data_IF_579947620783
#
_entry.id   IF_579947620783
#
_cell.length_a   1.000
_cell.length_b   1.000
_cell.length_c   1.000
_cell.angle_alpha   90.00
_cell.angle_beta   90.00
_cell.angle_gamma   90.00
#
_symmetry.space_group_name_H-M   'P 1'
#
loop_
_entity.id
_entity.type
_entity.pdbx_description
1 polymer ?
#
# COMPACT_ATOMS: atom_id res chain seq x y z
N UNK A 1 -29.99 -16.79 6.96
CA UNK A 1 -29.87 -15.92 5.95
C UNK A 1 -29.57 -14.70 6.69
N UNK A 2 -28.44 -14.17 6.30
CA UNK A 2 -28.17 -12.49 7.23
C UNK A 2 -28.98 -11.92 6.24
N UNK A 3 -30.14 -11.23 7.06
CA UNK A 3 -30.67 -9.79 6.23
C UNK A 3 -30.66 -8.69 6.31
N UNK A 4 -29.18 -8.56 6.04
CA UNK A 4 -28.50 -7.25 6.14
C UNK A 4 -27.68 -6.73 4.47
N UNK A 5 -28.14 -5.78 4.03
CA UNK A 5 -27.22 -4.99 3.05
C UNK A 5 -26.50 -4.53 3.61
N UNK A 6 -25.29 -4.81 2.44
CA UNK A 6 -23.89 -3.87 3.21
C UNK A 6 -23.40 -2.94 1.42
N UNK A 7 -23.13 -1.90 1.72
CA UNK A 7 -22.50 -0.99 0.98
C UNK A 7 -21.11 -0.36 0.68
N UNK A 8 -20.37 -1.15 -0.29
CA UNK A 8 -18.94 -0.87 -0.17
C UNK A 8 -18.69 0.41 -1.10
N UNK A 9 -18.32 1.76 -0.80
CA UNK A 9 -17.94 2.90 -2.10
C UNK A 9 -16.15 2.83 -1.94
N UNK A 10 -16.33 2.46 -3.41
CA UNK A 10 -14.83 2.21 -3.55
C UNK A 10 -14.24 0.75 -3.87
N UNK A 11 -14.10 0.42 -4.55
CA UNK A 11 -13.66 -1.26 -5.61
C UNK A 11 -12.30 -1.20 -5.60
N UNK A 12 -11.20 -0.60 -4.68
CA UNK A 12 -10.17 -0.83 -5.17
C UNK A 12 -9.39 -2.01 -3.99
N UNK A 13 -8.26 -2.15 -3.84
CA UNK A 13 -7.74 -3.31 -2.88
C UNK A 13 -8.19 -3.19 -2.05
N UNK A 14 -8.74 -2.24 -1.10
CA UNK A 14 -9.16 -2.60 0.17
C UNK A 14 -10.58 -2.76 0.31
N UNK A 15 -11.73 -1.84 -0.83
CA UNK A 15 -13.10 -2.41 -0.67
C UNK A 15 -13.15 -3.48 -1.18
N UNK A 16 -12.33 -3.93 -2.32
CA UNK A 16 -12.80 -5.33 -2.94
C UNK A 16 -12.81 -5.87 -2.17
N UNK A 17 -11.05 -6.47 -1.49
CA UNK A 17 -11.41 -7.42 -0.61
C UNK A 17 -11.87 -7.69 0.68
N UNK A 18 -12.41 -6.54 1.07
CA UNK A 18 -13.25 -6.60 2.31
C UNK A 18 -14.72 -6.68 1.98
N UNK A 19 -14.90 -6.55 0.81
CA UNK A 19 -16.59 -6.75 0.72
C UNK A 19 -16.48 -8.18 -0.18
N UNK A 20 -15.62 -9.26 -0.65
CA UNK A 20 -15.80 -10.37 -0.45
C UNK A 20 -15.20 -11.12 0.41
N UNK A 21 -14.69 -10.85 1.15
CA UNK A 21 -14.54 -11.03 2.98
C UNK A 21 -16.22 -10.94 3.33
N UNK A 22 -16.98 -9.81 3.46
CA UNK A 22 -18.26 -9.76 4.13
C UNK A 22 -19.28 -10.34 3.30
N UNK A 23 -19.17 -10.62 2.09
CA UNK A 23 -20.29 -11.65 0.88
C UNK A 23 -19.86 -12.92 1.49
N UNK A 24 -18.44 -13.47 1.41
CA UNK A 24 -18.52 -15.09 2.60
C UNK A 24 -18.82 -15.44 3.53
N UNK A 25 -19.04 -14.14 4.45
CA UNK A 25 -19.63 -14.36 5.54
C UNK A 25 -21.13 -14.55 5.77
N UNK A 26 -21.84 -13.98 4.26
CA UNK A 26 -23.34 -14.30 4.13
C UNK A 26 -23.81 -13.19 3.85
N UNK A 27 -23.22 -12.04 3.78
CA UNK A 27 -24.06 -10.78 3.61
C UNK A 27 -24.27 -10.40 2.31
N UNK A 28 -25.43 -9.65 1.93
CA UNK A 28 -25.42 -9.31 0.34
C UNK A 28 -25.07 -8.07 0.24
N UNK A 29 -24.08 -7.46 -0.65
CA UNK A 29 -23.44 -6.62 -0.79
C UNK A 29 -23.08 -6.17 -2.20
N UNK A 30 -23.32 -4.67 -2.31
CA UNK A 30 -23.43 -3.87 -3.41
C UNK A 30 -22.22 -3.26 -3.09
N UNK A 31 -21.02 -3.20 -4.60
CA UNK A 31 -19.85 -2.26 -4.32
C UNK A 31 -20.55 -1.18 -5.39
N UNK A 32 -20.19 0.06 -5.16
CA UNK A 32 -19.98 1.41 -6.01
C UNK A 32 -18.98 1.82 -6.36
N UNK A 33 -18.29 2.08 -7.54
CA UNK A 33 -16.90 2.60 -7.93
C UNK A 33 -17.11 3.14 -9.03
N UNK A 34 -16.28 4.57 -9.62
CA UNK A 34 -16.45 5.59 -10.50
C UNK A 34 -15.76 5.04 -11.76
N UNK A 35 -15.36 4.05 -11.88
CA UNK A 35 -14.69 3.57 -12.71
C UNK A 35 -15.19 2.25 -13.55
N UNK A 36 -15.67 3.26 -14.42
CA UNK A 36 -16.47 1.98 -15.44
C UNK A 36 -16.10 0.63 -15.93
N UNK A 37 -15.09 0.64 -16.75
CA UNK A 37 -14.15 -0.24 -16.89
C UNK A 37 -13.66 -1.23 -15.78
N UNK A 38 -13.24 -0.78 -14.76
CA UNK A 38 -13.15 -1.69 -13.79
C UNK A 38 -14.14 -2.17 -13.23
N UNK A 39 -16.05 -1.62 -12.93
CA UNK A 39 -16.71 -2.29 -12.87
C UNK A 39 -17.44 -3.24 -13.61
N UNK A 40 -17.12 -2.92 -15.22
CA UNK A 40 -17.54 -4.29 -16.32
C UNK A 40 -16.60 -5.54 -15.65
N UNK A 41 -15.55 -5.56 -15.55
CA UNK A 41 -14.51 -6.60 -15.58
C UNK A 41 -15.23 -7.24 -13.77
N UNK A 42 -15.57 -6.78 -12.74
CA UNK A 42 -15.75 -7.04 -11.54
C UNK A 42 -17.26 -7.79 -11.37
N UNK A 43 -18.06 -7.07 -12.74
CA UNK A 43 -19.32 -7.87 -12.86
C UNK A 43 -19.56 -9.58 -13.57
N UNK A 44 -18.05 -9.15 -14.06
CA UNK A 44 -17.72 -10.40 -14.93
C UNK A 44 -16.87 -11.36 -14.32
N UNK A 45 -17.11 -11.40 -12.75
CA UNK A 45 -16.47 -12.08 -11.71
C UNK A 45 -14.63 -11.86 -11.81
N UNK A 46 -14.37 -11.27 -12.56
CA UNK A 46 -13.12 -10.51 -13.36
C UNK A 46 -12.41 -9.73 -12.36
N UNK A 47 -10.76 -9.40 -12.03
CA UNK A 47 -9.79 -8.16 -11.32
C UNK A 47 -8.92 -8.72 -12.04
N UNK A 48 -7.89 -7.74 -11.97
CA UNK A 48 -6.20 -7.39 -12.04
C UNK A 48 -6.21 -7.60 -10.54
N UNK A 49 -6.54 -7.34 -9.46
CA UNK A 49 -5.66 -7.06 -8.23
C UNK A 49 -5.03 -8.50 -7.94
N UNK A 50 -3.74 -8.47 -7.66
CA UNK A 50 -2.99 -9.81 -7.70
C UNK A 50 -3.05 -10.02 -6.48
N UNK A 51 -4.13 -10.70 -5.61
CA UNK A 51 -4.33 -11.38 -4.26
C UNK A 51 -4.47 -12.54 -4.25
N UNK A 52 -4.25 -13.33 -3.23
CA UNK A 52 -4.63 -14.65 -3.38
C UNK A 52 -6.31 -15.07 -3.15
N UNK A 53 -6.55 -16.26 -3.89
CA UNK A 53 -7.94 -16.68 -4.13
C UNK A 53 -8.91 -15.94 -4.54
N UNK A 54 -8.79 -14.34 -4.52
CA UNK A 54 -9.91 -13.19 -4.87
C UNK A 54 -10.69 -13.17 -5.79
N UNK A 55 -9.82 -13.57 -7.15
CA UNK A 55 -10.27 -14.21 -8.21
C UNK A 55 -11.61 -15.22 -8.12
N UNK A 56 -11.59 -16.15 -7.65
CA UNK A 56 -12.14 -17.47 -7.20
C UNK A 56 -13.20 -17.24 -6.55
N UNK A 57 -13.05 -16.46 -5.33
CA UNK A 57 -14.08 -16.29 -5.01
C UNK A 57 -14.85 -14.88 -5.10
N UNK A 58 -14.25 -14.24 -5.92
CA UNK A 58 -15.16 -12.97 -6.53
C UNK A 58 -16.08 -13.53 -7.25
N UNK A 59 -15.53 -14.82 -8.55
CA UNK A 59 -16.17 -15.04 -9.42
C UNK A 59 -17.40 -16.05 -8.91
N UNK A 60 -17.17 -17.09 -7.77
CA UNK A 60 -18.36 -17.53 -7.46
C UNK A 60 -19.30 -16.69 -6.18
N UNK A 61 -19.34 -15.69 -5.66
CA UNK A 61 -19.76 -14.92 -5.16
C UNK A 61 -20.73 -13.86 -6.36
N UNK A 62 -20.31 -13.68 -7.48
CA UNK A 62 -20.58 -12.76 -8.20
C UNK A 62 -21.53 -13.23 -8.74
N UNK A 63 -21.20 -14.96 -9.51
CA UNK A 63 -22.41 -16.29 -9.76
C UNK A 63 -23.47 -16.34 -8.88
N UNK A 64 -23.88 -16.13 -7.88
CA UNK A 64 -24.48 -16.54 -7.22
C UNK A 64 -25.39 -15.13 -5.97
N UNK A 65 -24.86 -13.70 -6.92
CA UNK A 65 -25.83 -12.72 -6.53
C UNK A 65 -25.53 -12.54 -5.27
N UNK A 66 -24.50 -12.74 -4.34
CA UNK A 66 -23.75 -12.30 -3.37
C UNK A 66 -23.07 -10.91 -3.40
N UNK A 67 -22.55 -10.57 -4.46
CA UNK A 67 -21.65 -9.56 -4.51
C UNK A 67 -21.99 -9.02 -6.22
N UNK A 68 -22.19 -7.32 -6.18
CA UNK A 68 -23.08 -6.45 -7.13
C UNK A 68 -22.09 -5.46 -7.44
N UNK A 69 -21.99 -5.06 -8.47
CA UNK A 69 -21.13 -3.82 -8.67
C UNK A 69 -21.85 -2.89 -10.21
N UNK A 70 -22.07 -1.55 -9.49
CA UNK A 70 -22.71 -0.61 -10.12
C UNK A 70 -22.21 0.86 -9.70
N UNK A 71 -22.02 1.98 -10.50
CA UNK A 71 -21.82 3.23 -10.61
C UNK A 71 -22.49 3.66 -8.82
N UNK A 72 -23.66 3.39 -8.37
CA UNK A 72 -24.67 3.55 -7.95
C UNK A 72 -24.42 3.34 -6.58
N UNK A 73 -24.35 4.75 -6.00
CA UNK A 73 -23.90 4.45 -4.74
C UNK A 73 -24.86 4.92 -3.29
N UNK A 74 -26.46 5.39 -4.35
CA UNK A 74 -27.57 5.17 -3.31
C UNK A 74 -28.38 4.09 -2.90
N UNK A 75 -27.44 2.88 -2.72
CA UNK A 75 -28.07 1.87 -2.76
C UNK A 75 -28.31 1.82 -0.80
N UNK A 76 -29.68 1.15 -0.62
CA UNK A 76 -30.03 1.43 0.96
C UNK A 76 -29.48 0.32 1.70
N UNK A 77 -28.77 0.72 2.54
CA UNK A 77 -27.97 0.01 3.37
C UNK A 77 -27.80 0.13 4.91
N UNK A 78 -27.61 -0.76 5.70
CA UNK A 78 -27.56 -0.24 7.54
C UNK A 78 -26.36 -0.09 7.75
N UNK A 79 -24.82 -1.06 6.31
CA UNK A 79 -23.70 -0.84 6.67
C UNK A 79 -23.02 -0.30 5.75
N UNK A 80 -22.85 0.88 5.74
CA UNK A 80 -21.64 1.70 4.97
C UNK A 80 -20.68 1.86 4.88
N UNK A 81 -19.78 1.34 3.87
CA UNK A 81 -18.51 1.01 3.83
C UNK A 81 -17.81 1.66 3.40
N UNK A 82 -16.62 2.83 3.61
CA UNK A 82 -15.94 4.34 2.75
C UNK A 82 -14.67 3.84 2.45
N UNK A 83 -14.13 2.85 1.76
CA UNK A 83 -13.11 2.36 1.22
C UNK A 83 -12.47 3.30 0.12
N UNK A 84 -12.36 4.71 0.16
CA UNK A 84 -11.88 5.77 -0.53
C UNK A 84 -10.48 6.17 -0.04
N UNK A 85 -9.85 6.71 -1.18
CA UNK A 85 -8.64 7.39 -0.73
C UNK A 85 -8.86 8.78 -0.59
N UNK A 86 -7.94 9.05 0.50
CA UNK A 86 -7.97 10.88 1.05
C UNK A 86 -6.77 11.23 0.18
N UNK A 87 -7.38 12.72 -0.54
CA UNK A 87 -6.04 12.73 -1.41
C UNK A 87 -6.31 14.81 -1.25
N UNK A 88 -5.40 14.88 -0.32
CA UNK A 88 -5.23 16.64 0.00
C UNK A 88 -5.71 17.70 -0.83
N UNK A 89 -5.38 17.18 -2.39
CA UNK A 89 -6.28 18.46 -3.03
C UNK A 89 -7.43 17.98 -3.70
N UNK A 90 -8.17 16.96 -3.18
CA UNK A 90 -9.53 16.53 -3.27
C UNK A 90 -10.45 16.17 -2.15
N UNK A 91 -10.39 17.87 -1.38
CA UNK A 91 -10.83 17.55 0.17
C UNK A 91 -12.25 17.31 0.32
N UNK A 92 -13.14 17.74 -0.45
CA UNK A 92 -14.03 17.51 -0.74
C UNK A 92 -15.14 16.31 -1.40
N UNK A 93 -14.44 15.39 -1.75
CA UNK A 93 -14.72 13.66 -2.21
C UNK A 93 -15.40 13.14 -1.52
N UNK A 94 -14.82 13.01 -0.24
CA UNK A 94 -15.89 12.48 0.61
C UNK A 94 -17.36 13.18 1.15
N UNK A 95 -17.36 14.59 0.77
CA UNK A 95 -18.57 14.96 1.06
C UNK A 95 -19.42 15.21 0.12
N UNK A 96 -19.06 14.86 -0.75
CA UNK A 96 -19.61 14.57 -2.69
C UNK A 96 -20.58 13.27 -2.26
N UNK A 97 -19.94 12.03 -1.74
CA UNK A 97 -20.52 10.85 -1.20
C UNK A 97 -21.25 10.87 -0.78
N UNK A 98 -21.26 11.64 0.91
CA UNK A 98 -22.64 11.57 1.51
C UNK A 98 -23.63 12.24 1.27
N UNK A 99 -23.46 13.37 0.28
CA UNK A 99 -24.60 13.52 -0.18
C UNK A 99 -25.57 12.79 -0.66
N UNK A 100 -24.74 11.12 -1.44
CA UNK A 100 -25.85 10.55 -2.21
C UNK A 100 -25.46 9.34 -1.17
N UNK A 101 -25.92 8.81 -0.27
CA UNK A 101 -26.09 8.21 1.58
C UNK A 101 -27.02 8.48 1.28
N UNK A 102 -27.77 7.70 1.74
CA UNK A 102 -29.45 7.09 2.33
C UNK A 102 -29.15 7.31 3.81
N UNK A 103 -29.87 7.96 4.44
CA UNK A 103 -29.74 8.06 6.03
C UNK A 103 -31.02 7.37 6.37
N UNK A 104 -32.48 6.88 6.08
CA UNK A 104 -33.14 6.78 6.59
C UNK A 104 -33.18 5.10 7.42
N UNK A 105 -32.42 4.43 6.86
CA UNK A 105 -31.44 3.29 7.83
C UNK A 105 -30.94 3.33 9.11
N UNK A 106 -30.55 4.39 9.15
CA UNK A 106 -29.75 5.28 10.76
C UNK A 106 -28.27 4.34 10.43
N UNK A 107 -27.79 4.16 9.21
CA UNK A 107 -26.73 3.56 8.88
C UNK A 107 -25.33 3.80 10.31
N UNK A 108 -24.38 3.14 9.83
CA UNK A 108 -23.26 3.15 10.88
C UNK A 108 -22.56 2.71 8.91
N UNK A 109 -21.36 4.07 9.34
CA UNK A 109 -20.46 4.49 8.32
C UNK A 109 -19.06 4.11 8.65
N UNK A 110 -18.45 3.33 8.26
CA UNK A 110 -16.87 2.68 8.16
C UNK A 110 -15.93 3.40 7.48
N UNK A 111 -15.20 4.42 8.04
CA UNK A 111 -13.99 4.86 7.28
C UNK A 111 -12.69 3.60 7.23
N UNK A 112 -13.14 3.26 5.86
CA UNK A 112 -11.65 1.88 5.93
C UNK A 112 -10.33 2.28 5.44
N UNK A 113 -10.52 3.89 4.43
CA UNK A 113 -9.02 4.48 3.88
C UNK A 113 -8.33 5.56 4.95
N UNK A 114 -7.60 5.98 5.02
CA UNK A 114 -6.54 6.50 5.26
C UNK A 114 -6.61 7.90 5.81
N UNK A 115 -7.07 8.66 6.48
CA UNK A 115 -7.71 9.73 6.49
C UNK A 115 -6.88 10.88 7.62
N UNK A 116 -6.43 12.07 7.54
CA UNK A 116 -5.72 12.77 8.34
C UNK A 116 -6.23 12.47 10.13
N UNK A 117 -5.72 13.09 10.60
CA UNK A 117 -6.43 12.90 12.31
C UNK A 117 -6.98 13.76 12.56
N UNK A 118 -8.52 13.42 13.24
CA UNK A 118 -9.46 14.35 13.52
C UNK A 118 -10.03 14.60 12.03
N UNK A 119 -10.37 14.43 11.17
CA UNK A 119 -10.47 13.95 9.76
C UNK A 119 -12.62 14.12 10.14
N UNK A 120 -12.36 12.69 10.25
CA UNK A 120 -13.75 12.97 10.37
C UNK A 120 -14.77 13.14 11.34
N UNK A 121 -14.31 13.84 12.86
CA UNK A 121 -15.11 14.85 13.46
C UNK A 121 -15.06 16.03 12.72
N UNK A 122 -13.78 16.59 12.48
CA UNK A 122 -14.40 17.97 11.71
C UNK A 122 -14.88 17.99 10.26
N UNK A 123 -14.79 17.13 9.45
CA UNK A 123 -15.33 17.10 8.31
C UNK A 123 -16.67 16.57 8.19
N UNK A 124 -16.45 14.79 8.40
CA UNK A 124 -17.64 14.73 7.96
C UNK A 124 -18.77 14.25 8.67
N UNK A 125 -18.41 14.29 10.13
CA UNK A 125 -19.82 14.58 11.39
C UNK A 125 -20.28 16.20 11.50
N UNK A 126 -19.07 17.05 11.61
CA UNK A 126 -19.60 18.23 11.40
C UNK A 126 -20.31 18.60 9.96
N UNK A 127 -20.18 17.97 8.99
CA UNK A 127 -20.69 17.83 7.50
C UNK A 127 -22.27 17.64 7.72
N UNK A 128 -22.45 16.46 8.35
CA UNK A 128 -23.55 15.65 8.38
C UNK A 128 -24.79 16.40 9.53
N UNK A 129 -24.02 16.84 10.24
CA UNK A 129 -25.05 17.47 11.50
C UNK A 129 -25.33 19.22 11.14
N UNK A 130 -24.20 19.72 10.74
CA UNK A 130 -24.30 21.08 10.23
C UNK A 130 -25.41 21.61 8.96
N UNK A 131 -24.92 20.45 7.83
CA UNK A 131 -25.64 20.27 6.39
C UNK A 131 -27.00 19.58 6.24
N UNK A 132 -26.67 18.54 7.06
CA UNK A 132 -27.62 17.47 6.86
C UNK A 132 -28.90 17.82 7.87
N UNK A 133 -28.62 18.36 8.97
CA UNK A 133 -29.50 18.05 10.23
C UNK A 133 -29.61 16.77 11.02
N UNK A 134 -28.64 15.90 10.93
CA UNK A 134 -28.46 13.95 11.31
C UNK A 134 -27.53 14.82 12.58
N UNK A 135 -27.81 13.55 13.54
CA UNK A 135 -27.11 13.88 14.58
C UNK A 135 -26.65 12.50 15.36
N UNK A 136 -25.29 12.66 15.06
CA UNK A 136 -24.63 11.08 15.53
C UNK A 136 -25.01 10.53 16.43
N UNK A 137 -24.62 8.92 16.36
CA UNK A 137 -25.46 8.13 17.68
C UNK A 137 -26.78 7.85 17.49
N UNK A 138 -27.85 9.29 16.36
CA UNK A 138 -29.13 8.66 16.66
C UNK A 138 -29.75 8.38 15.13
N UNK A 139 -29.45 9.65 14.08
CA UNK A 139 -29.91 9.34 13.00
C UNK A 139 -28.38 8.67 12.03
N UNK A 140 -27.59 8.48 12.59
CA UNK A 140 -26.40 7.75 11.71
C UNK A 140 -25.29 7.75 12.67
N UNK A 141 -24.46 6.29 12.56
CA UNK A 141 -23.16 6.05 13.40
C UNK A 141 -21.62 5.91 12.43
N UNK A 142 -20.94 6.07 13.14
CA UNK A 142 -19.47 6.09 12.36
C UNK A 142 -18.22 6.16 12.97
N UNK A 143 -17.45 5.30 12.25
CA UNK A 143 -16.17 5.09 12.70
C UNK A 143 -15.17 4.81 11.97
N UNK A 144 -13.92 5.32 12.76
CA UNK A 144 -12.40 4.94 12.03
C UNK A 144 -12.27 3.40 11.88
N UNK A 145 -12.10 2.64 11.23
CA UNK A 145 -12.12 0.98 11.17
C UNK A 145 -10.70 0.88 10.04
N UNK A 146 -9.81 1.32 10.28
CA UNK A 146 -8.72 1.70 9.24
C UNK A 146 -8.45 0.20 8.32
N UNK A 147 -8.20 0.21 6.82
CA UNK A 147 -7.32 -1.35 6.85
C UNK A 147 -5.91 -1.58 7.06
N UNK A 148 -5.55 -2.69 6.96
CA UNK A 148 -4.00 -2.75 7.68
C UNK A 148 -3.50 -3.83 7.80
N UNK A 149 -4.07 -4.06 6.07
CA UNK A 149 -3.73 -6.02 5.79
C UNK A 149 -2.41 -5.48 4.87
N UNK A 150 -1.71 -6.96 4.64
CA UNK A 150 -0.73 -6.71 3.18
C UNK A 150 -0.82 -6.81 2.43
N UNK A 151 -0.88 -6.30 1.38
CA UNK A 151 -1.17 -6.26 -0.58
C UNK A 151 -0.44 -7.94 -0.37
N UNK A 152 -1.24 -8.50 -1.09
CA UNK A 152 -1.21 -9.95 -1.72
C UNK A 152 -1.64 -11.39 -0.53
N UNK A 153 -1.87 -10.49 0.60
CA UNK A 153 -2.41 -11.93 1.65
C UNK A 153 -3.69 -11.35 2.26
N UNK A 154 -4.12 -10.49 2.04
CA UNK A 154 -5.58 -9.26 2.46
C UNK A 154 -6.55 -10.12 2.88
N UNK A 155 -6.70 -11.20 2.48
CA UNK A 155 -7.89 -12.28 2.71
C UNK A 155 -7.50 -12.85 3.92
N UNK A 156 -6.28 -13.54 4.05
CA UNK A 156 -6.03 -14.31 4.80
C UNK A 156 -5.85 -13.65 6.18
N UNK A 157 -5.29 -12.24 6.04
CA UNK A 157 -4.85 -11.55 7.26
C UNK A 157 -6.18 -10.48 7.71
N UNK A 158 -7.44 -10.35 6.59
CA UNK A 158 -8.45 -10.29 7.77
C UNK A 158 -9.14 -11.24 8.88
N UNK A 159 -8.45 -12.02 8.27
CA UNK A 159 -9.47 -13.40 9.39
C UNK A 159 -8.63 -13.56 10.73
N UNK A 160 -7.23 -13.10 10.30
CA UNK A 160 -6.24 -12.93 11.32
C UNK A 160 -5.98 -11.72 12.42
N UNK A 161 -5.94 -10.89 11.76
CA UNK A 161 -5.21 -9.33 12.56
C UNK A 161 -7.09 -8.72 13.00
N UNK A 162 -7.08 -8.37 14.19
CA UNK A 162 -7.78 -7.67 14.94
C UNK A 162 -8.48 -6.13 14.29
N UNK A 163 -9.52 -5.85 13.81
CA UNK A 163 -9.90 -4.80 13.48
C UNK A 163 -9.68 -3.34 14.77
N UNK A 164 -9.01 -2.94 14.27
CA UNK A 164 -9.06 -1.57 15.18
C UNK A 164 -10.01 -0.47 14.96
N UNK A 165 -10.68 -0.04 16.13
CA UNK A 165 -11.43 0.63 15.97
C UNK A 165 -11.58 1.83 17.01
N UNK A 166 -11.71 3.35 16.26
CA UNK A 166 -12.14 4.42 17.03
C UNK A 166 -13.56 5.00 16.71
N UNK A 167 -14.11 5.56 17.56
CA UNK A 167 -15.32 5.95 17.62
C UNK A 167 -16.42 6.27 18.93
N UNK A 168 -17.38 6.51 18.99
CA UNK A 168 -18.15 6.69 19.99
C UNK A 168 -18.33 5.31 20.31
N UNK A 169 -18.75 4.95 21.64
CA UNK A 169 -19.10 3.77 22.35
C UNK A 169 -20.16 3.09 21.78
N UNK A 170 -21.35 3.93 21.30
CA UNK A 170 -22.46 3.40 20.65
C UNK A 170 -22.15 2.64 19.81
N UNK A 171 -21.44 3.94 18.57
CA UNK A 171 -20.88 3.53 17.08
C UNK A 171 -20.52 2.41 17.44
N UNK A 172 -19.14 2.08 18.59
CA UNK A 172 -18.47 0.91 18.52
C UNK A 172 -18.79 -0.45 19.04
N UNK A 173 -19.90 -0.19 19.40
CA UNK A 173 -20.80 -1.17 19.92
C UNK A 173 -22.18 -2.05 18.85
N UNK A 174 -22.47 -1.07 17.95
CA UNK A 174 -22.93 -1.55 16.55
C UNK A 174 -21.86 -1.86 15.82
N UNK A 175 -20.61 -1.37 15.86
CA UNK A 175 -19.35 -2.13 14.85
C UNK A 175 -19.20 -3.04 15.13
N UNK A 176 -18.74 -3.37 16.18
CA UNK A 176 -18.73 -5.25 16.99
C UNK A 176 -19.56 -6.13 17.05
N UNK A 177 -20.72 -5.72 16.77
CA UNK A 177 -22.05 -6.52 16.35
C UNK A 177 -21.70 -7.24 15.14
N UNK A 178 -21.19 -6.40 13.69
CA UNK A 178 -21.06 -6.59 12.60
C UNK A 178 -19.81 -7.45 12.05
N UNK A 179 -18.69 -6.70 12.95
CA UNK A 179 -17.54 -7.10 12.21
C UNK A 179 -17.19 -9.19 13.49
N UNK A 180 -18.50 -9.17 14.60
CA UNK A 180 -18.37 -10.47 14.84
C UNK A 180 -19.12 -11.20 13.60
N UNK A 181 -19.98 -10.87 13.25
CA UNK A 181 -20.91 -11.74 12.51
C UNK A 181 -20.07 -12.12 10.98
N UNK A 182 -19.09 -11.12 10.69
CA UNK A 182 -17.92 -11.45 9.60
C UNK A 182 -16.61 -12.34 9.75
N UNK A 183 -16.69 -12.96 11.11
CA UNK A 183 -15.77 -13.47 11.62
C UNK A 183 -14.35 -12.55 12.13
N UNK A 184 -14.58 -11.28 12.39
CA UNK A 184 -13.39 -10.32 12.40
C UNK A 184 -12.76 -9.86 13.94
N UNK A 185 -12.21 -9.78 14.88
CA UNK A 185 -11.97 -9.37 16.06
C UNK A 185 -12.11 -8.48 16.37
N UNK A 186 -12.78 -7.15 16.92
CA UNK A 186 -12.37 -6.12 17.11
C UNK A 186 -11.90 -5.55 18.45
N UNK A 187 -11.08 -4.20 18.54
CA UNK A 187 -10.22 -3.64 19.49
C UNK A 187 -10.78 -2.46 19.21
N UNK A 188 -11.58 -1.79 20.64
CA UNK A 188 -11.71 -0.22 20.67
C UNK A 188 -10.40 0.45 21.12
N UNK A 189 -10.60 1.79 20.48
CA UNK A 189 -9.00 2.50 20.95
C UNK A 189 -10.07 4.35 21.34
N UNK A 190 -11.17 4.17 21.48
CA UNK A 190 -11.76 5.20 22.11
C UNK A 190 -12.02 6.05 21.16
N UNK A 191 -11.90 7.83 20.69
CA UNK A 191 -12.37 8.00 19.78
C UNK A 191 -12.56 8.30 18.74
N UNK A 192 -12.66 8.73 17.74
CA UNK A 192 -12.35 8.37 15.58
C UNK A 192 -11.09 8.46 15.69
N UNK A 193 -9.98 9.66 16.31
CA UNK A 193 -8.92 10.11 16.23
C UNK A 193 -8.03 9.09 16.62
N UNK A 194 -8.33 8.46 17.56
CA UNK A 194 -7.42 6.99 17.86
C UNK A 194 -7.40 6.37 16.75
N UNK A 195 -8.59 5.99 16.14
CA UNK A 195 -8.47 5.06 14.83
C UNK A 195 -7.99 5.56 14.19
N UNK A 196 -8.12 7.06 13.62
CA UNK A 196 -7.14 7.28 12.39
C UNK A 196 -5.60 7.81 12.96
N UNK A 197 -5.24 7.85 14.18
CA UNK A 197 -3.98 7.87 14.92
C UNK A 197 -3.41 6.46 14.41
N UNK A 198 -3.85 5.58 15.14
CA UNK A 198 -3.55 4.11 15.03
C UNK A 198 -2.79 3.67 13.62
N UNK A 199 -3.80 4.01 12.71
CA UNK A 199 -3.33 3.52 11.46
C UNK A 199 -2.05 4.32 10.82
N UNK A 200 -1.98 5.75 10.71
CA UNK A 200 -0.79 6.09 10.15
C UNK A 200 0.58 6.55 10.66
N UNK A 201 0.30 6.08 12.00
CA UNK A 201 1.49 5.28 13.00
C UNK A 201 1.75 4.36 12.93
N UNK A 202 0.91 3.23 12.59
CA UNK A 202 1.38 1.89 12.18
C UNK A 202 2.56 1.91 11.24
N UNK A 203 2.20 2.65 10.03
CA UNK A 203 3.07 2.88 8.56
C UNK A 203 3.88 3.58 8.96
N UNK A 204 4.07 4.60 9.87
CA UNK A 204 5.16 5.34 10.35
C UNK A 204 6.54 4.84 10.93
N UNK A 205 5.54 4.21 12.31
CA UNK A 205 7.01 3.07 12.52
C UNK A 205 7.44 1.88 12.21
N UNK A 206 6.66 1.77 11.04
CA UNK A 206 7.44 0.72 10.02
C UNK A 206 8.58 1.38 8.95
N UNK A 207 7.69 2.49 8.38
CA UNK A 207 8.81 3.40 7.92
C UNK A 207 10.29 3.56 8.24
N UNK A 208 10.16 3.83 9.68
CA UNK A 208 11.45 4.40 10.38
C UNK A 208 12.15 2.88 10.88
N UNK A 209 11.36 2.23 11.54
CA UNK A 209 12.61 0.67 10.86
C UNK A 209 12.74 -0.09 10.40
N UNK A 210 12.31 0.53 8.76
CA UNK A 210 12.87 -0.10 8.25
C UNK A 210 14.41 1.05 7.85
N UNK A 211 13.84 2.48 7.90
CA UNK A 211 14.98 3.56 7.35
C UNK A 211 15.87 3.01 8.46
N UNK A 212 15.92 2.66 9.73
CA UNK A 212 17.47 2.11 10.75
C UNK A 212 17.91 1.20 10.05
N UNK A 213 17.09 -0.04 9.68
CA UNK A 213 18.05 -0.58 8.75
C UNK A 213 18.52 -0.79 7.35
N UNK A 214 18.22 0.38 6.78
CA UNK A 214 18.25 0.49 5.43
C UNK A 214 19.29 1.53 5.63
N UNK A 215 19.89 2.53 6.48
CA UNK A 215 20.60 3.39 7.20
C UNK A 215 22.00 2.86 6.99
N UNK A 216 21.75 1.46 7.91
CA UNK A 216 23.10 0.47 8.19
C UNK A 216 23.61 -0.07 6.73
N UNK A 217 23.12 -0.29 5.64
CA UNK A 217 23.76 -0.15 4.57
C UNK A 217 24.14 0.47 3.79
N UNK A 218 23.66 1.90 4.03
CA UNK A 218 24.90 2.98 3.48
C UNK A 218 25.47 3.44 3.98
N UNK A 219 25.96 3.33 5.59
CA UNK A 219 27.22 3.35 6.68
C UNK A 219 27.86 2.22 5.95
N UNK A 220 27.71 1.02 5.93
CA UNK A 220 28.94 -0.34 5.35
C UNK A 220 28.89 -0.10 3.56
N UNK A 221 28.23 0.18 3.08
CA UNK A 221 29.13 1.24 1.76
C UNK A 221 29.89 1.76 1.82
N UNK A 222 29.80 2.93 2.85
CA UNK A 222 30.98 3.90 2.62
C UNK A 222 32.03 3.36 3.25
N UNK A 223 31.95 2.18 4.68
CA UNK A 223 33.08 1.85 5.50
C UNK A 223 33.48 0.28 4.26
N UNK A 224 33.06 -0.01 3.36
CA UNK A 224 33.30 -1.35 3.01
C UNK A 224 33.02 -2.60 3.43
N UNK A 225 31.63 -2.54 4.59
CA UNK A 225 31.66 -3.61 5.18
C UNK A 225 30.27 -4.38 4.91
N UNK A 226 29.92 -5.70 5.39
CA UNK A 226 28.76 -6.58 4.86
C UNK A 226 28.15 -5.99 6.29
N UNK A 227 26.83 -6.02 5.47
CA UNK A 227 25.42 -5.12 6.30
C UNK A 227 24.67 -6.60 6.82
N UNK A 228 24.80 -7.80 6.18
CA UNK A 228 23.89 -8.74 6.56
C UNK A 228 24.57 -9.50 7.37
N UNK A 229 26.14 -9.47 7.60
CA UNK A 229 26.57 -10.25 8.85
C UNK A 229 26.89 -9.44 9.87
N UNK A 230 26.52 -8.05 10.04
CA UNK A 230 26.09 -7.10 11.03
C UNK A 230 25.33 -6.77 11.40
N UNK A 231 23.84 -6.79 10.64
CA UNK A 231 22.54 -7.22 11.21
C UNK A 231 22.00 -8.62 11.66
N UNK A 232 22.93 -9.35 11.20
CA UNK A 232 22.60 -10.87 11.81
C UNK A 232 22.90 -10.83 13.12
N UNK A 233 24.68 -10.65 13.14
CA UNK A 233 25.57 -10.45 15.00
C UNK A 233 24.72 -9.61 15.51
N UNK A 234 24.30 -8.53 15.48
CA UNK A 234 23.67 -7.80 16.54
C UNK A 234 22.04 -7.87 17.01
N UNK A 235 21.63 -8.81 16.32
CA UNK A 235 20.20 -9.83 16.51
C UNK A 235 20.18 -11.10 17.04
N UNK A 236 21.63 -11.84 17.21
CA UNK A 236 22.34 -13.00 17.62
C UNK A 236 21.32 -13.30 19.17
N UNK A 237 20.69 -14.03 19.40
CA UNK A 237 20.30 -14.50 20.75
C UNK A 237 20.08 -12.95 21.77
N UNK A 238 19.50 -12.00 20.81
CA UNK A 238 19.06 -10.55 21.20
C UNK A 238 18.20 -10.29 20.86
N UNK A 239 16.97 -10.27 21.28
CA UNK A 239 15.19 -10.44 21.12
C UNK A 239 15.03 -8.49 21.02
N UNK A 240 15.91 -8.12 21.65
CA UNK A 240 15.57 -6.60 21.61
C UNK A 240 15.37 -5.79 20.33
N UNK A 241 16.04 -6.29 19.49
CA UNK A 241 16.48 -5.85 17.94
C UNK A 241 16.06 -6.70 16.88
N UNK A 242 14.59 -7.89 17.57
CA UNK A 242 14.11 -8.59 16.75
C UNK A 242 13.59 -7.56 15.11
N UNK A 243 12.84 -6.36 15.63
CA UNK A 243 12.33 -5.37 15.11
C UNK A 243 12.97 -4.97 13.63
N UNK A 244 14.26 -4.87 13.68
CA UNK A 244 15.32 -4.09 12.58
C UNK A 244 15.04 -5.59 11.28
N UNK A 245 14.78 -4.99 10.47
CA UNK A 245 14.95 -6.00 8.69
C UNK A 245 16.53 -6.04 8.30
N UNK A 246 16.25 -7.00 7.69
CA UNK A 246 17.47 -7.06 6.23
C UNK A 246 17.32 -5.71 5.85
N UNK A 247 18.88 -5.00 5.81
CA UNK A 247 18.89 -3.97 5.03
C UNK A 247 18.40 -3.90 3.41
N UNK A 248 17.96 -2.64 3.06
CA UNK A 248 17.90 -3.03 1.59
C UNK A 248 17.99 -1.08 1.08
N UNK A 249 17.57 -0.62 -0.08
CA UNK A 249 17.95 0.06 -0.72
C UNK A 249 17.21 1.53 -0.05
N UNK A 250 16.27 1.14 0.25
CA UNK A 250 14.86 2.01 0.75
C UNK A 250 13.64 1.54 0.50
N UNK A 251 12.78 2.14 1.07
CA UNK A 251 11.70 1.68 1.48
C UNK A 251 10.51 2.14 -0.13
N UNK A 252 10.19 1.38 -0.40
CA UNK A 252 9.45 1.52 -1.12
C UNK A 252 7.68 1.41 -1.29
N UNK A 253 6.68 1.90 -2.04
CA UNK A 253 5.25 1.99 -1.92
C UNK A 253 4.59 3.09 -1.47
N UNK A 254 3.29 2.63 -2.52
CA UNK A 254 2.33 4.28 -1.61
C UNK A 254 2.07 4.29 -0.14
N UNK A 255 1.69 3.37 0.56
CA UNK A 255 1.26 3.13 1.96
C UNK A 255 2.39 3.77 3.14
N UNK A 256 3.62 3.72 3.24
CA UNK A 256 4.45 3.91 4.56
C UNK A 256 5.08 5.26 4.24
N UNK A 257 5.37 5.72 3.13
CA UNK A 257 5.94 6.86 2.72
C UNK A 257 4.43 7.83 2.83
N UNK A 258 3.63 7.80 1.87
CA UNK A 258 2.21 8.82 1.79
C UNK A 258 2.02 8.81 3.71
N UNK A 259 1.85 7.87 4.79
CA UNK A 259 0.64 8.25 5.60
C UNK A 259 1.59 8.58 6.73
N UNK A 260 3.13 8.62 6.58
CA UNK A 260 4.16 9.69 7.08
C UNK A 260 3.73 10.98 7.06
N UNK A 261 3.63 11.63 5.83
CA UNK A 261 3.62 12.50 5.00
C UNK A 261 1.78 13.03 5.50
N UNK A 262 0.50 12.18 5.95
CA UNK A 262 -0.39 12.15 6.80
C UNK A 262 -0.19 12.64 7.92
N UNK A 263 0.59 11.94 8.91
CA UNK A 263 1.02 12.37 9.97
C UNK A 263 1.69 13.49 10.11
N UNK A 264 2.75 13.59 9.54
CA UNK A 264 3.08 15.20 9.39
C UNK A 264 2.28 16.22 8.91
N UNK A 265 1.25 15.93 7.96
CA UNK A 265 0.26 17.13 7.94
C UNK A 265 -1.00 17.73 9.19
N UNK A 266 -1.00 15.88 9.76
CA UNK A 266 -2.23 16.41 10.82
C UNK A 266 -1.67 17.44 11.77
N UNK A 267 -0.35 17.85 11.77
CA UNK A 267 0.44 18.47 13.19
C UNK A 267 0.49 19.86 12.70
N UNK A 268 0.67 20.02 11.46
CA UNK A 268 1.14 21.24 10.37
C UNK A 268 1.35 22.37 11.09
N UNK A 269 0.69 22.81 11.57
CA UNK A 269 -0.09 23.95 12.28
C UNK A 269 0.54 24.10 14.00
N UNK A 270 1.16 23.12 14.39
CA UNK A 270 2.18 23.24 15.42
C UNK A 270 3.47 23.19 15.30
N UNK A 271 4.65 24.39 15.34
CA UNK A 271 5.48 25.04 14.86
C UNK A 271 6.95 24.22 16.24
N UNK A 272 6.76 22.82 16.34
CA UNK A 272 7.27 22.59 17.35
C UNK A 272 7.57 21.53 16.47
N UNK A 273 9.55 21.45 16.47
CA UNK A 273 10.41 20.91 16.03
C UNK A 273 9.82 18.88 16.19
N UNK A 274 9.54 19.11 16.89
CA UNK A 274 8.86 17.29 17.25
C UNK A 274 8.14 16.89 16.46
N UNK A 275 6.98 17.26 16.03
CA UNK A 275 6.02 17.26 15.22
C UNK A 275 6.73 16.92 14.02
N UNK A 276 8.10 17.60 13.52
CA UNK A 276 8.79 17.41 12.35
C UNK A 276 9.24 15.60 12.12
N UNK A 277 9.40 15.30 12.96
CA UNK A 277 10.32 13.53 12.92
C UNK A 277 9.44 12.69 11.80
N UNK A 278 8.00 12.66 11.59
CA UNK A 278 7.46 11.83 10.69
C UNK A 278 8.04 12.47 9.53
N UNK A 279 8.00 13.81 8.50
CA UNK A 279 8.66 14.46 7.39
C UNK A 279 10.11 14.05 7.60
N UNK A 280 10.72 14.02 8.52
CA UNK A 280 12.14 13.83 8.36
C UNK A 280 12.82 11.79 8.01
N UNK A 281 12.04 11.25 8.44
CA UNK A 281 11.89 9.86 8.67
C UNK A 281 11.41 9.52 6.53
N UNK A 282 10.47 10.64 6.10
CA UNK A 282 10.36 10.51 4.82
C UNK A 282 11.71 10.69 3.98
N UNK A 283 11.80 12.32 4.11
CA UNK A 283 12.79 12.59 4.01
C UNK A 283 14.41 11.94 3.71
N UNK A 284 14.28 11.43 5.02
CA UNK A 284 15.96 10.16 5.34
C UNK A 284 15.20 9.20 3.90
N UNK A 285 14.17 8.01 4.24
CA UNK A 285 14.20 7.24 3.11
C UNK A 285 14.64 7.89 1.95
N UNK A 286 14.14 8.81 0.96
CA UNK A 286 14.87 9.29 0.21
C UNK A 286 16.29 9.35 -0.01
N UNK A 287 16.99 10.15 0.64
CA UNK A 287 18.45 10.42 0.86
C UNK A 287 18.95 8.94 0.81
N UNK A 288 18.46 7.81 1.58
CA UNK A 288 18.73 6.79 1.63
C UNK A 288 18.58 6.02 -0.23
N UNK A 289 17.44 5.90 -0.93
CA UNK A 289 17.56 5.33 -1.75
C UNK A 289 18.40 6.13 -3.25
N UNK A 290 18.41 7.72 -2.64
CA UNK A 290 19.71 8.42 -3.54
C UNK A 290 21.28 7.82 -3.66
N UNK A 291 21.33 7.90 -2.22
CA UNK A 291 22.98 7.39 -1.81
C UNK A 291 23.31 6.04 -2.41
N UNK A 292 22.21 5.25 -2.12
CA UNK A 292 22.62 3.43 -2.57
C UNK A 292 22.52 3.69 -4.52
N UNK A 293 21.68 4.81 -5.23
CA UNK A 293 22.19 5.15 -6.78
C UNK A 293 23.50 5.44 -7.16
N UNK A 294 23.65 6.52 -6.38
CA UNK A 294 24.62 7.30 -6.50
C UNK A 294 26.06 6.50 -6.75
N UNK A 295 26.59 5.22 -6.32
CA UNK A 295 27.47 4.38 -6.27
C UNK A 295 27.60 3.97 -7.91
N UNK A 296 26.05 4.13 -8.35
CA UNK A 296 26.87 3.45 -9.94
C UNK A 296 27.09 4.39 -11.31
N UNK A 297 27.00 5.37 -10.71
CA UNK A 297 27.65 6.55 -11.21
C UNK A 297 29.91 6.34 -10.69
N UNK A 298 30.30 5.58 -10.56
CA UNK A 298 31.48 4.89 -10.23
C UNK A 298 32.04 3.61 -11.20
N UNK A 299 30.95 3.33 -11.61
CA UNK A 299 30.92 1.99 -12.64
C UNK A 299 30.98 2.29 -14.19
N UNK A 300 29.73 3.32 -14.43
CA UNK A 300 29.13 3.32 -15.47
C UNK A 300 29.08 4.45 -16.11
N UNK A 301 29.81 4.55 -17.42
CA UNK A 301 30.07 5.84 -18.19
C UNK A 301 28.64 6.98 -18.12
N UNK A 302 28.54 8.31 -18.57
CA UNK A 302 27.19 8.87 -18.62
C UNK A 302 26.38 8.52 -20.15
N UNK A 303 25.53 8.33 -20.56
CA UNK A 303 24.49 7.75 -21.49
C UNK A 303 24.79 6.74 -21.95
N UNK A 304 25.24 5.32 -21.15
CA UNK A 304 24.80 4.28 -21.39
C UNK A 304 23.86 4.01 -21.18
N UNK A 305 23.50 2.62 -21.43
CA UNK A 305 21.67 1.95 -21.10
C UNK A 305 22.13 1.13 -20.33
N UNK A 306 21.46 1.59 -19.42
CA UNK A 306 20.78 0.30 -18.34
C UNK A 306 19.68 -0.02 -17.69
N UNK A 307 19.15 -1.07 -17.59
CA UNK A 307 18.06 -1.90 -17.68
C UNK A 307 17.66 -2.00 -16.41
N UNK A 308 16.32 -1.76 -15.97
CA UNK A 308 16.17 -1.52 -14.46
C UNK A 308 14.56 -2.80 -14.48
N UNK A 309 15.26 -4.11 -13.91
CA UNK A 309 14.05 -4.79 -13.32
C UNK A 309 13.55 -4.89 -12.27
N UNK A 310 12.15 -4.93 -12.19
CA UNK A 310 11.73 -4.69 -11.25
C UNK A 310 11.02 -3.05 -10.98
N UNK A 311 10.29 -3.08 -11.10
CA UNK A 311 9.55 -1.84 -11.11
C UNK A 311 8.45 -1.54 -9.86
N UNK A 312 7.89 -2.34 -9.77
CA UNK A 312 7.18 -2.85 -8.73
C UNK A 312 7.60 -2.47 -7.34
N UNK A 313 6.64 -2.15 -6.47
CA UNK A 313 7.43 -1.36 -4.98
C UNK A 313 8.06 -2.53 -4.43
N UNK A 314 7.71 -4.08 -4.69
CA UNK A 314 7.92 -5.39 -4.03
C UNK A 314 8.16 -6.51 -5.06
N UNK A 315 8.53 -7.41 -4.93
CA UNK A 315 8.65 -9.12 -5.35
C UNK A 315 8.12 -9.95 -5.06
N UNK A 316 7.86 -9.88 -3.54
CA UNK A 316 6.90 -11.06 -2.69
C UNK A 316 6.72 -10.19 -1.56
N UNK A 317 5.21 -10.11 -1.63
CA UNK A 317 3.97 -11.40 -2.49
C UNK A 317 4.18 -10.73 -3.33
N UNK A 318 3.80 -10.85 -4.33
CA UNK A 318 3.91 -10.09 -5.81
C UNK A 318 2.82 -9.08 -6.10
N UNK A 319 3.09 -8.13 -6.83
CA UNK A 319 2.40 -7.25 -6.98
C UNK A 319 2.44 -6.26 -7.89
N UNK A 320 1.54 -5.41 -8.71
CA UNK A 320 1.19 -4.64 -9.85
C UNK A 320 1.55 -3.53 -9.44
N UNK A 321 1.81 -2.55 -8.04
CA UNK A 321 1.92 -1.48 -7.73
C UNK A 321 3.07 -0.66 -7.53
N UNK A 322 3.51 0.10 -8.71
CA UNK A 322 4.40 0.70 -8.73
C UNK A 322 4.80 2.11 -7.93
N UNK A 323 3.74 2.99 -7.63
CA UNK A 323 3.99 3.57 -6.70
C UNK A 323 4.67 4.23 -5.86
N UNK A 324 5.32 4.90 -5.59
CA UNK A 324 6.41 5.21 -5.16
C UNK A 324 7.92 4.33 -4.75
N UNK A 325 7.53 3.58 -5.56
CA UNK A 325 8.68 2.49 -5.84
C UNK A 325 9.99 2.89 -5.66
N UNK A 326 11.30 1.95 -5.40
CA UNK A 326 12.82 2.17 -5.69
C UNK A 326 13.01 1.99 -6.95
N UNK A 327 12.11 0.91 -7.65
CA UNK A 327 12.19 0.86 -9.51
C UNK A 327 11.94 1.98 -9.96
N UNK A 328 10.87 2.56 -9.97
CA UNK A 328 10.43 3.78 -10.44
C UNK A 328 11.07 5.32 -9.92
N UNK A 329 11.48 5.58 -8.56
CA UNK A 329 12.56 6.42 -8.21
C UNK A 329 14.02 6.19 -8.82
N UNK A 330 14.23 4.90 -9.02
CA UNK A 330 15.34 4.34 -9.78
C UNK A 330 15.55 4.99 -11.13
N UNK A 331 14.61 4.66 -12.06
CA UNK A 331 14.10 5.12 -13.61
C UNK A 331 14.11 6.76 -13.43
N UNK A 332 13.73 7.49 -13.05
CA UNK A 332 13.34 8.97 -12.89
C UNK A 332 14.87 9.71 -12.22
N UNK A 333 15.54 8.35 -11.42
CA UNK A 333 16.72 9.19 -10.94
C UNK A 333 17.84 9.41 -12.47
N UNK A 334 18.07 8.19 -12.51
CA UNK A 334 19.10 8.08 -13.32
C UNK A 334 19.09 8.42 -14.88
N UNK A 335 18.07 8.07 -15.28
CA UNK A 335 17.32 8.89 -16.79
C UNK A 335 17.78 10.26 -16.98
N UNK A 336 18.35 11.06 -15.91
CA UNK A 336 19.15 12.55 -16.06
C UNK A 336 20.59 11.86 -16.70
N UNK A 337 21.19 11.09 -16.46
CA UNK A 337 22.05 10.88 -16.63
C UNK A 337 22.75 9.49 -17.87
N UNK A 338 21.81 8.95 -17.50
CA UNK A 338 21.37 7.23 -18.35
C UNK A 338 20.31 7.25 -19.48
N UNK A 339 20.74 6.56 -20.46
CA UNK A 339 19.64 6.11 -21.34
C UNK A 339 19.09 4.64 -20.23
N UNK A 340 18.17 5.27 -19.74
CA UNK A 340 17.01 4.12 -18.93
C UNK A 340 16.30 3.62 -19.56
N UNK A 341 15.68 1.61 -19.51
CA UNK A 341 14.91 1.20 -19.53
C UNK A 341 14.52 0.19 -18.52
N UNK A 342 13.09 -0.13 -19.22
CA UNK A 342 12.24 -0.68 -17.56
C UNK A 342 12.34 -1.86 -17.79
N UNK A 343 11.77 -2.79 -17.26
CA UNK A 343 11.38 -4.36 -16.86
C UNK A 343 10.78 -4.99 -15.62
N UNK A 344 9.18 -5.13 -15.50
CA UNK A 344 8.69 -5.65 -14.68
C UNK A 344 7.66 -7.09 -15.30
N UNK A 345 8.30 -7.70 -14.48
CA UNK A 345 7.24 -9.13 -14.56
C UNK A 345 5.56 -9.13 -14.53
N UNK A 346 5.26 -8.40 -13.48
CA UNK A 346 3.71 -8.38 -12.96
C UNK A 346 3.33 -6.98 -13.54
N UNK A 347 3.71 -5.97 -14.15
CA UNK A 347 3.55 -4.77 -14.42
C UNK A 347 3.02 -5.10 -15.94
N UNK A 348 2.48 -4.74 -16.92
CA UNK A 348 2.23 -4.91 -18.28
C UNK A 348 2.72 -4.23 -18.75
N UNK A 349 4.09 -4.47 -20.29
CA UNK A 349 4.59 -3.50 -21.20
C UNK A 349 3.46 -2.14 -21.04
N UNK A 350 2.09 -2.30 -21.97
CA UNK A 350 1.39 -1.10 -22.00
C UNK A 350 1.56 -0.34 -20.99
N UNK A 351 1.24 -0.75 -19.44
CA UNK A 351 1.42 -0.15 -18.62
C UNK A 351 2.63 1.15 -18.13
N UNK A 352 3.80 0.33 -18.33
CA UNK A 352 5.01 0.53 -18.31
C UNK A 352 5.07 1.89 -19.50
N UNK A 353 4.70 1.90 -20.64
CA UNK A 353 4.82 2.41 -21.41
C UNK A 353 3.87 3.73 -21.34
N UNK A 354 2.54 3.79 -21.33
CA UNK A 354 1.78 4.96 -20.55
C UNK A 354 2.01 5.41 -19.54
N UNK A 355 3.01 5.24 -18.87
CA UNK A 355 4.09 6.00 -17.96
C UNK A 355 4.99 6.47 -18.15
N UNK A 356 5.72 6.45 -18.88
CA UNK A 356 7.07 7.11 -19.96
C UNK A 356 8.23 6.30 -19.35
N UNK A 357 8.00 4.76 -19.00
CA UNK A 357 9.04 4.35 -18.51
C UNK A 357 10.00 3.52 -19.22
N UNK A 358 10.15 3.76 -20.56
CA UNK A 358 10.89 3.18 -21.75
C UNK A 358 10.80 1.73 -21.54
N UNK A 359 9.91 0.95 -21.63
CA UNK A 359 9.45 -0.29 -20.83
C UNK A 359 10.07 -1.48 -22.68
N UNK A 360 10.99 -2.93 -22.24
CA UNK A 360 11.19 -3.72 -22.99
C UNK A 360 10.54 -5.09 -22.79
N UNK A 361 10.73 -5.93 -23.78
CA UNK A 361 10.35 -7.56 -23.94
C UNK A 361 10.99 -8.03 -23.06
N UNK A 362 10.79 -8.95 -22.29
CA UNK A 362 11.16 -10.04 -21.67
C UNK A 362 12.24 -10.76 -22.88
N UNK A 363 12.54 -10.61 -24.02
CA UNK A 363 13.11 -11.79 -25.16
C UNK A 363 14.08 -10.33 -24.84
N UNK A 364 14.39 -9.33 -24.65
CA UNK A 364 15.24 -8.33 -25.14
C UNK A 364 16.03 -7.78 -23.63
N UNK A 365 15.81 -8.95 -22.76
CA UNK A 365 16.63 -8.33 -21.44
C UNK A 365 17.92 -8.37 -21.53
N UNK A 366 18.53 -9.89 -22.41
CA UNK A 366 19.39 -10.16 -22.53
C UNK A 366 21.03 -9.42 -23.27
N UNK A 367 19.84 -8.32 -23.84
CA UNK A 367 20.70 -7.07 -24.95
C UNK A 367 21.54 -6.34 -23.75
N UNK A 368 21.05 -6.23 -23.05
CA UNK A 368 21.84 -5.51 -21.72
C UNK A 368 22.83 -6.05 -21.17
N UNK A 369 23.87 -4.66 -20.45
CA UNK A 369 25.13 -4.67 -20.14
C UNK A 369 25.45 -4.40 -18.85
N UNK A 370 24.93 -3.33 -18.76
CA UNK A 370 24.58 -2.85 -17.19
C UNK A 370 22.46 -3.13 -16.50
N UNK A 371 23.06 -3.73 -15.86
CA UNK A 371 21.66 -4.18 -15.15
C UNK A 371 21.37 -4.08 -13.83
N UNK A 372 20.29 -3.17 -13.26
CA UNK A 372 19.98 -3.11 -12.18
C UNK A 372 18.82 -3.83 -11.46
N UNK A 373 18.16 -4.58 -10.17
CA UNK A 373 17.10 -5.31 -9.98
C UNK A 373 16.96 -4.64 -8.46
N UNK A 374 15.76 -3.97 -9.07
CA UNK A 374 15.14 -2.79 -8.21
C UNK A 374 14.04 -3.60 -6.70
N UNK A 375 13.95 -4.88 -6.91
CA UNK A 375 12.86 -5.99 -6.06
C UNK A 375 13.23 -7.03 -5.96
N UNK A 376 12.71 -7.70 -5.06
CA UNK A 376 13.20 -8.95 -4.47
C UNK A 376 12.43 -10.23 -5.57
N UNK A 377 11.86 -9.86 -6.36
CA UNK A 377 11.21 -11.02 -7.32
C UNK A 377 12.22 -12.39 -8.06
N UNK A 378 12.05 -13.04 -7.38
CA UNK A 378 13.03 -14.34 -8.02
C UNK A 378 13.33 -14.66 -9.60
N UNK A 379 12.00 -14.22 -10.17
CA UNK A 379 12.53 -14.15 -11.70
C UNK A 379 13.29 -13.43 -12.18
N UNK A 380 13.68 -12.37 -11.41
CA UNK A 380 14.79 -11.79 -12.17
C UNK A 380 16.04 -12.37 -11.73
N UNK A 381 16.05 -13.50 -10.45
CA UNK A 381 17.27 -14.37 -10.67
C UNK A 381 17.47 -15.46 -11.90
N UNK A 382 16.09 -15.98 -12.29
CA UNK A 382 16.73 -17.31 -13.45
C UNK A 382 16.64 -15.94 -14.37
N UNK A 383 16.54 -15.10 -14.70
CA UNK A 383 16.72 -14.51 -16.39
C UNK A 383 18.22 -13.49 -16.08
N UNK A 384 18.76 -13.16 -15.13
CA UNK A 384 19.82 -12.36 -15.08
C UNK A 384 20.96 -13.45 -15.80
N UNK A 385 20.93 -14.57 -14.55
CA UNK A 385 22.15 -15.66 -14.19
C UNK A 385 22.30 -16.64 -15.64
N UNK A 386 21.03 -16.15 -16.23
CA UNK A 386 21.57 -17.11 -17.76
C UNK A 386 22.20 -15.95 -18.87
N UNK A 387 22.09 -14.77 -18.41
CA UNK A 387 22.90 -13.23 -19.15
C UNK A 387 24.16 -13.64 -19.41
N UNK A 388 24.91 -13.90 -20.39
CA UNK A 388 26.40 -13.83 -20.81
C UNK A 388 27.25 -12.74 -20.57
N UNK A 389 26.84 -11.39 -20.93
CA UNK A 389 27.35 -10.25 -21.49
C UNK A 389 26.34 -9.29 -20.39
N UNK A 390 26.82 -9.60 -19.53
CA UNK A 390 26.93 -8.65 -18.03
C UNK A 390 27.93 -7.94 -17.99
N UNK A 391 28.38 -6.57 -17.75
CA UNK A 391 29.29 -6.04 -17.40
C UNK A 391 29.10 -5.24 -15.71
N UNK A 392 27.80 -4.88 -15.54
CA UNK A 392 27.26 -4.60 -14.76
C UNK A 392 26.72 -4.74 -13.98
N UNK A 393 26.61 -5.52 -13.22
CA UNK A 393 25.45 -5.80 -12.02
C UNK A 393 24.68 -5.27 -10.77
N UNK A 394 24.00 -4.31 -10.74
CA UNK A 394 23.66 -3.97 -8.67
C UNK A 394 22.86 -5.04 -8.44
N UNK A 395 22.34 -5.69 -7.31
CA UNK A 395 22.04 -6.75 -6.35
C UNK A 395 22.07 -6.16 -5.28
N UNK A 396 20.88 -5.18 -4.87
CA UNK A 396 20.92 -4.90 -3.57
C UNK A 396 19.98 -6.03 -2.50
N UNK A 397 19.74 -6.88 -3.31
CA UNK A 397 18.34 -8.05 -2.76
C UNK A 397 19.80 -8.95 -2.30
N UNK A 398 21.15 -9.07 -3.04
CA UNK A 398 21.97 -9.82 -3.18
C UNK A 398 21.42 -11.73 -3.50
N UNK A 399 20.42 -11.53 -3.97
CA UNK A 399 19.91 -13.03 -4.93
C UNK A 399 20.67 -13.07 -5.51
N UNK A 400 21.53 -12.94 -6.50
CA UNK A 400 22.41 -13.29 -7.94
C UNK A 400 24.09 -13.61 -7.40
N UNK A 401 24.32 -12.30 -7.00
CA UNK A 401 26.18 -12.26 -6.57
C UNK A 401 26.62 -12.80 -5.61
N UNK A 402 27.43 -14.15 -5.81
CA UNK A 402 28.31 -14.94 -4.88
C UNK A 402 28.40 -14.25 -3.64
N UNK A 403 28.71 -14.74 -2.82
CA UNK A 403 29.46 -14.07 -1.42
C UNK A 403 29.00 -12.38 -1.34
N UNK A 404 28.33 -12.09 -0.12
CA UNK A 404 28.20 -10.91 0.42
C UNK A 404 28.58 -9.88 -0.62
N UNK A 405 28.66 -9.57 -1.56
CA UNK A 405 28.69 -8.38 -2.98
C UNK A 405 27.80 -8.11 -3.41
N UNK A 406 27.25 -6.40 -3.37
CA UNK A 406 26.11 -5.97 -4.04
C UNK A 406 25.97 -5.78 -5.91
N UNK A 407 27.39 -5.68 -6.14
CA UNK A 407 27.97 -5.45 -6.97
C UNK A 407 28.65 -6.40 -8.17
N UNK A 408 28.06 -6.58 -9.31
CA UNK A 408 29.10 -7.47 -9.90
C UNK A 408 29.34 -6.67 -11.42
N UNK A 409 31.05 -6.83 -11.21
CA UNK A 409 32.10 -6.39 -12.47
C UNK A 409 32.21 -7.80 -13.15
N UNK A 410 32.03 -7.83 -14.34
CA UNK A 410 32.98 -8.71 -15.49
C UNK A 410 34.55 -7.94 -16.07
N UNK A 411 35.56 -8.71 -15.06
CA UNK A 411 36.69 -7.94 -15.22
C UNK A 411 37.10 -8.26 -16.83
#
# INVERSE_FOLDING_TARGET
MINENVLVIGAGYVGLTFAVKIAIEGFSVHCSDIDKEKLKLLNLGKTSIPEKNLKKELSNLVNKKKLTFSENSKFLAKHIILAISYFPNKPKQYLEILNKINFSLKPILYIRGTVPIGFINSKIVNYLEKKKKLKLDKDFFIISAPERTLSGDALKELSILPQLIGGSKASYNKAKNFFSKIKIKSVFLGPTEAGELAKVYCNFSRLSHFNISNYLMSICNTLNLNEKKIISGIKYKYSRLNFLSVPGPGVGGFCLPKDSLVLSDSFKKNKDVFFDFPITQYKLNISIMKKNLDIIDFYIKKNAKILILGVAFKGIPETDDFRESFGLFALNYLSKKYKTYSFDKTISYETLFKNGLNPIRSSEISKFKNVLIMNNNKYYKKVVTKMKNIHFLYDPWRQIVKKDDKIYLKK
#
